data_IF_346768298753
#
_entry.id   IF_346768298753
#
_cell.length_a   1.000
_cell.length_b   1.000
_cell.length_c   1.000
_cell.angle_alpha   90.00
_cell.angle_beta   90.00
_cell.angle_gamma   90.00
#
_symmetry.space_group_name_H-M   'P 1'
#
loop_
_entity.id
_entity.type
_entity.pdbx_description
1 polymer ?
#
# COMPACT_ATOMS: atom_id res chain seq x y z
N UNK A 1 18.50 4.07 15.51
CA UNK A 1 19.90 3.71 14.66
C UNK A 1 18.59 2.50 13.68
N UNK A 2 18.74 2.86 12.43
CA UNK A 2 18.34 2.16 11.53
C UNK A 2 19.12 0.25 11.50
N UNK A 3 17.91 -0.50 11.70
CA UNK A 3 18.27 -2.02 12.21
C UNK A 3 18.17 -2.46 10.29
N UNK A 4 19.64 -2.77 9.97
CA UNK A 4 20.16 -3.42 8.73
C UNK A 4 18.89 -5.00 8.38
N UNK A 5 18.45 -5.21 9.16
CA UNK A 5 17.67 -6.34 9.09
C UNK A 5 15.87 -6.29 9.02
N UNK A 6 15.63 -5.05 8.02
CA UNK A 6 14.06 -5.22 7.98
C UNK A 6 13.01 -5.17 8.83
N UNK A 7 13.22 -5.18 10.62
CA UNK A 7 12.51 -5.35 11.33
C UNK A 7 12.47 -4.45 12.05
N UNK A 8 11.09 -4.05 13.11
CA UNK A 8 11.59 -3.95 14.12
C UNK A 8 10.67 -4.58 15.42
N UNK A 9 10.70 -5.01 16.35
CA UNK A 9 9.85 -5.35 17.76
C UNK A 9 8.94 -4.49 18.24
N UNK A 10 8.18 -4.32 18.01
CA UNK A 10 6.70 -3.80 18.71
C UNK A 10 6.36 -4.71 20.18
N UNK A 11 6.39 -4.49 21.66
CA UNK A 11 6.33 -4.41 22.76
C UNK A 11 4.79 -4.71 22.77
N UNK A 12 3.94 -6.17 23.12
CA UNK A 12 2.85 -6.39 23.48
C UNK A 12 2.19 -5.99 24.97
N UNK A 13 0.81 -5.23 24.87
CA UNK A 13 0.49 -4.54 25.96
C UNK A 13 0.19 -6.23 27.08
N UNK A 14 -0.59 -7.38 25.92
CA UNK A 14 -0.20 -8.73 27.02
C UNK A 14 0.52 -9.49 26.24
N UNK A 15 0.47 -10.80 26.62
CA UNK A 15 1.11 -11.98 26.42
C UNK A 15 -0.08 -12.61 25.03
N UNK A 16 0.52 -12.67 23.95
CA UNK A 16 -0.03 -13.62 22.84
C UNK A 16 0.41 -14.80 22.56
N UNK A 17 -0.20 -15.64 22.77
CA UNK A 17 0.16 -17.06 22.85
C UNK A 17 1.74 -17.04 23.15
N UNK A 18 1.66 -16.31 24.52
CA UNK A 18 3.27 -16.69 24.69
C UNK A 18 4.68 -15.26 24.40
N UNK A 19 3.57 -15.09 23.29
CA UNK A 19 4.47 -13.98 22.26
C UNK A 19 4.54 -12.35 23.35
N UNK A 20 5.54 -12.18 23.68
CA UNK A 20 5.07 -10.59 24.03
C UNK A 20 6.15 -9.74 23.23
N UNK A 21 6.37 -9.79 22.19
CA UNK A 21 6.80 -8.68 21.30
C UNK A 21 6.29 -9.50 20.06
N UNK A 22 6.02 -8.50 19.20
CA UNK A 22 5.71 -8.72 17.64
C UNK A 22 6.77 -8.08 16.46
N UNK A 23 7.29 -9.14 15.77
CA UNK A 23 8.09 -8.40 14.71
C UNK A 23 7.44 -8.06 13.38
N UNK A 24 7.36 -6.64 13.38
CA UNK A 24 6.94 -5.72 12.24
C UNK A 24 8.15 -5.29 10.83
N UNK A 25 7.58 -6.27 10.33
CA UNK A 25 9.14 -5.86 8.65
C UNK A 25 8.89 -4.90 7.78
N UNK A 26 9.58 -4.65 7.40
CA UNK A 26 10.41 -3.74 6.56
C UNK A 26 9.83 -4.78 5.43
N UNK A 27 8.80 -4.60 3.94
CA UNK A 27 8.20 -5.49 3.10
C UNK A 27 9.43 -5.23 1.79
N UNK A 28 9.30 -6.14 1.46
CA UNK A 28 10.62 -6.12 0.15
C UNK A 28 9.55 -5.06 -0.82
N UNK A 29 9.85 -4.32 -1.74
CA UNK A 29 9.06 -3.42 -2.89
C UNK A 29 8.54 -4.24 -3.50
N UNK A 30 8.25 -5.44 -3.82
CA UNK A 30 7.39 -6.52 -4.65
C UNK A 30 6.09 -6.49 -4.49
N UNK A 31 6.05 -6.36 -3.01
CA UNK A 31 4.82 -5.70 -1.92
C UNK A 31 3.98 -4.93 -1.95
N UNK A 32 4.05 -3.66 -2.99
CA UNK A 32 4.18 -2.34 -2.76
C UNK A 32 2.68 -2.59 -3.41
N UNK A 33 2.18 -3.25 -4.25
CA UNK A 33 0.67 -3.47 -4.10
C UNK A 33 -0.06 -3.66 -3.36
N UNK A 34 0.24 -5.06 -2.59
CA UNK A 34 -0.21 -5.71 -1.57
C UNK A 34 -0.33 -4.54 -0.14
N UNK A 35 0.47 -3.91 0.01
CA UNK A 35 0.55 -3.07 1.01
C UNK A 35 -0.54 -1.70 0.38
N UNK A 36 -0.55 -1.79 -0.51
CA UNK A 36 -1.30 0.22 -0.90
C UNK A 36 -2.67 -0.50 -0.68
N UNK A 37 -2.84 -1.37 -1.58
CA UNK A 37 -4.44 -2.52 -1.50
C UNK A 37 -4.89 -2.40 0.39
N UNK A 38 -4.30 -3.02 0.89
CA UNK A 38 -4.24 -2.93 2.48
C UNK A 38 -4.58 -1.76 3.43
N UNK A 39 -4.01 -0.42 2.54
CA UNK A 39 -3.64 0.40 3.26
C UNK A 39 -4.66 1.17 4.53
N UNK A 40 -6.31 0.10 4.03
CA UNK A 40 -7.22 1.34 5.10
C UNK A 40 -7.60 -0.18 5.80
N UNK A 41 -7.29 -1.45 5.26
CA UNK A 41 -7.73 -2.37 6.24
C UNK A 41 -6.34 -3.34 7.27
N UNK A 42 -6.67 -2.44 8.02
CA UNK A 42 -5.75 -2.59 8.92
C UNK A 42 -5.13 -4.28 9.69
N UNK A 43 -6.15 -4.99 10.09
CA UNK A 43 -5.89 -6.59 10.23
C UNK A 43 -5.19 -7.36 9.37
N UNK A 44 -5.41 -7.04 7.98
CA UNK A 44 -4.94 -7.21 6.87
C UNK A 44 -3.08 -6.80 6.51
N UNK A 45 -3.31 -5.54 6.41
CA UNK A 45 -2.01 -5.23 6.75
C UNK A 45 -0.97 -5.68 8.12
N UNK A 46 -1.97 -5.39 8.99
CA UNK A 46 -0.80 -6.34 10.27
C UNK A 46 -0.51 -7.65 9.65
N UNK A 47 -0.91 -8.42 9.20
CA UNK A 47 -0.61 -10.09 8.98
C UNK A 47 0.15 -9.69 7.71
N UNK A 48 0.00 -9.33 7.02
CA UNK A 48 1.24 -9.10 5.75
C UNK A 48 2.58 -8.78 6.56
N UNK A 49 2.99 -7.73 7.18
CA UNK A 49 3.71 -6.90 7.68
C UNK A 49 4.29 -7.94 8.74
N UNK A 50 3.77 -9.08 9.79
CA UNK A 50 4.35 -9.93 10.79
C UNK A 50 4.46 -11.24 10.19
N UNK A 51 4.96 -11.86 11.63
CA UNK A 51 4.08 -13.30 12.19
C UNK A 51 3.37 -13.76 12.52
N UNK A 52 2.15 -12.67 12.54
CA UNK A 52 1.02 -13.11 13.15
C UNK A 52 0.33 -14.06 12.05
N UNK A 53 -0.60 -14.87 12.95
CA UNK A 53 -1.33 -15.65 12.00
C UNK A 53 -2.89 -14.63 12.43
N UNK A 54 -3.47 -14.86 11.25
CA UNK A 54 -5.51 -13.76 11.36
C UNK A 54 -5.93 -14.36 12.30
N UNK A 55 -6.02 -15.62 13.17
CA UNK A 55 -6.49 -15.66 14.72
C UNK A 55 -5.47 -14.82 15.56
N UNK A 56 -4.41 -14.26 15.66
CA UNK A 56 -3.60 -14.04 16.75
C UNK A 56 -3.76 -12.36 16.26
N UNK A 57 -4.25 -11.99 14.86
CA UNK A 57 -4.15 -10.44 15.05
C UNK A 57 -5.56 -10.25 15.33
N UNK A 58 -7.01 -11.27 15.19
CA UNK A 58 -7.75 -10.94 15.81
C UNK A 58 -7.81 -11.01 17.37
N UNK A 59 -7.16 -11.35 17.79
CA UNK A 59 -6.93 -11.61 19.57
C UNK A 59 -5.81 -10.37 19.99
N UNK A 60 -5.45 -9.46 19.17
CA UNK A 60 -4.31 -8.01 19.40
C UNK A 60 -5.72 -6.93 20.00
N UNK A 61 -4.73 -6.73 21.41
CA UNK A 61 -5.56 -5.33 21.93
C UNK A 61 -5.67 -4.64 20.68
N UNK A 62 -7.11 -3.38 21.16
CA UNK A 62 -7.14 -2.17 19.69
C UNK A 62 -5.77 -1.52 20.34
N UNK A 63 -5.17 -1.20 21.34
CA UNK A 63 -4.05 -0.40 21.36
C UNK A 63 -2.80 -1.24 21.05
N UNK A 64 -2.47 -2.37 21.15
CA UNK A 64 -1.47 -3.25 20.43
C UNK A 64 -1.65 -3.14 18.80
N UNK A 65 -2.79 -3.44 18.30
CA UNK A 65 -3.18 -3.33 16.84
C UNK A 65 -2.83 -2.11 16.34
N UNK A 66 -3.24 -0.87 17.04
CA UNK A 66 -2.82 0.58 16.33
C UNK A 66 -1.14 0.50 16.61
N UNK A 67 -0.47 0.33 17.58
CA UNK A 67 0.89 1.18 17.40
C UNK A 67 1.11 -0.08 16.50
N UNK A 68 1.01 -1.61 16.20
CA UNK A 68 1.92 -2.11 14.93
C UNK A 68 1.46 -1.70 13.32
N UNK A 69 0.35 -1.06 13.80
CA UNK A 69 0.00 -0.61 12.30
C UNK A 69 0.69 0.84 12.46
N UNK A 70 0.77 1.19 13.03
CA UNK A 70 1.74 2.81 12.92
C UNK A 70 2.91 2.67 12.41
N UNK A 71 4.06 1.38 13.37
CA UNK A 71 4.86 0.73 12.96
C UNK A 71 5.04 0.19 11.30
N UNK A 72 3.96 -0.62 11.23
CA UNK A 72 4.18 -0.99 9.79
C UNK A 72 4.39 0.40 8.88
N UNK A 73 3.47 1.08 9.11
CA UNK A 73 3.37 2.64 7.68
C UNK A 73 4.98 3.24 7.85
N UNK A 74 5.23 3.20 9.46
CA UNK A 74 6.93 4.04 9.61
C UNK A 74 8.43 3.30 9.16
N UNK A 75 7.79 2.11 8.73
CA UNK A 75 9.01 1.09 8.08
C UNK A 75 8.97 0.90 7.06
N UNK A 76 7.45 0.98 6.27
CA UNK A 76 7.69 0.16 4.88
C UNK A 76 7.54 1.89 3.97
N UNK A 77 6.88 2.93 4.17
CA UNK A 77 6.11 4.30 3.97
C UNK A 77 7.88 4.99 2.72
N UNK A 78 8.93 4.81 3.34
CA UNK A 78 10.07 5.82 3.06
C UNK A 78 10.55 4.83 2.00
N UNK A 79 11.31 3.23 2.21
CA UNK A 79 11.29 2.04 1.39
C UNK A 79 10.58 2.47 -0.47
N UNK A 80 9.23 2.35 -0.19
CA UNK A 80 8.22 2.47 -1.00
C UNK A 80 7.88 3.55 -1.84
N UNK A 81 8.31 4.63 -1.65
CA UNK A 81 8.25 6.05 -2.01
C UNK A 81 9.64 6.36 -2.61
N UNK A 82 10.96 6.22 -2.10
CA UNK A 82 12.42 6.40 -2.69
C UNK A 82 12.14 4.73 -3.95
N UNK A 83 11.38 3.58 -4.06
CA UNK A 83 10.95 3.17 -4.99
C UNK A 83 11.00 3.52 -6.02
N UNK A 84 9.40 4.13 -5.80
CA UNK A 84 8.38 4.87 -6.99
C UNK A 84 9.07 6.08 -7.60
N UNK A 85 9.59 6.87 -6.66
CA UNK A 85 10.71 7.71 -7.07
C UNK A 85 11.71 7.52 -8.14
N UNK A 86 12.34 6.24 -7.73
CA UNK A 86 13.28 5.55 -8.93
C UNK A 86 12.50 5.25 -10.22
N UNK A 87 11.95 4.66 -10.32
CA UNK A 87 10.60 3.85 -11.24
C UNK A 87 10.48 5.24 -12.01
N UNK A 88 9.71 6.68 -11.86
CA UNK A 88 9.50 7.69 -12.64
C UNK A 88 11.03 7.90 -13.44
N UNK A 89 12.09 8.60 -12.66
CA UNK A 89 13.09 8.46 -12.80
C UNK A 89 13.54 7.58 -14.19
N UNK A 90 13.51 6.70 -14.21
CA UNK A 90 13.97 5.59 -15.13
C UNK A 90 12.80 5.38 -16.53
N UNK A 91 11.73 5.60 -15.49
CA UNK A 91 10.61 6.09 -17.04
C UNK A 91 11.23 7.23 -17.93
N UNK A 92 11.50 8.33 -17.10
CA UNK A 92 11.77 9.33 -18.25
C UNK A 92 13.11 8.98 -18.70
N UNK A 93 14.49 8.62 -17.94
CA UNK A 93 14.87 8.07 -19.34
C UNK A 93 14.98 7.26 -20.06
N UNK A 94 13.97 6.04 -20.02
CA UNK A 94 13.08 5.49 -21.36
C UNK A 94 12.36 6.02 -22.17
N UNK A 95 11.80 6.90 -22.00
CA UNK A 95 11.29 8.19 -22.33
C UNK A 95 11.88 8.76 -23.54
N UNK A 96 13.05 9.62 -22.83
CA UNK A 96 13.95 10.71 -23.76
C UNK A 96 14.76 9.72 -25.10
N UNK A 97 15.36 7.91 -24.45
CA UNK A 97 16.02 7.47 -25.38
C UNK A 97 15.30 6.92 -26.90
N UNK A 98 13.74 6.79 -26.33
CA UNK A 98 12.97 6.73 -27.88
C UNK A 98 12.32 7.79 -28.04
N UNK A 99 12.33 8.63 -28.29
CA UNK A 99 11.90 10.00 -28.16
C UNK A 99 10.43 10.29 -28.48
N UNK A 100 9.98 9.65 -27.05
CA UNK A 100 8.62 9.63 -26.68
C UNK A 100 8.59 10.73 -26.12
N UNK A 101 7.39 11.38 -26.12
CA UNK A 101 7.34 12.24 -25.40
C UNK A 101 6.39 11.86 -23.81
N UNK A 102 6.65 12.21 -22.56
CA UNK A 102 6.20 12.12 -21.61
C UNK A 102 4.67 12.61 -21.17
N UNK A 103 3.85 12.25 -20.32
CA UNK A 103 2.99 13.37 -20.10
C UNK A 103 3.62 14.49 -18.79
N UNK A 104 3.31 15.24 -19.25
CA UNK A 104 3.60 16.94 -18.89
C UNK A 104 2.58 16.69 -17.51
N UNK A 105 3.73 17.11 -16.40
CA UNK A 105 3.20 17.18 -14.88
C UNK A 105 1.67 18.18 -14.91
N UNK A 106 0.41 18.15 -14.67
CA UNK A 106 -1.04 18.56 -14.83
C UNK A 106 -1.39 18.42 -16.67
N UNK A 107 -1.16 17.68 -16.72
CA UNK A 107 -2.10 17.42 -17.79
C UNK A 107 -2.92 16.07 -17.89
N UNK A 108 -4.45 16.72 -17.47
CA UNK A 108 -5.71 16.13 -17.16
C UNK A 108 -5.82 14.65 -17.81
N UNK A 109 -5.79 14.09 -17.28
CA UNK A 109 -6.23 12.31 -17.71
C UNK A 109 -7.80 12.74 -18.01
N UNK A 110 -8.05 13.03 -19.68
CA UNK A 110 -9.42 13.18 -20.26
C UNK A 110 -9.78 11.62 -19.72
N UNK A 111 -10.52 11.56 -19.05
CA UNK A 111 -11.68 10.66 -18.34
C UNK A 111 -12.77 10.40 -19.62
N UNK A 112 -11.85 10.63 -21.14
CA UNK A 112 -13.22 11.25 -21.94
C UNK A 112 -13.51 9.61 -22.81
N UNK A 113 -14.13 8.52 -22.33
CA UNK A 113 -14.80 7.77 -22.95
C UNK A 113 -16.48 7.48 -21.77
N UNK A 114 -17.07 8.15 -21.45
CA UNK A 114 -18.26 7.78 -21.21
C UNK A 114 -19.13 7.26 -22.66
N UNK A 115 -19.17 5.59 -21.90
CA UNK A 115 -19.99 4.85 -22.68
C UNK A 115 -20.90 5.31 -23.95
N UNK A 116 -20.72 5.65 -25.35
CA UNK A 116 -22.32 5.96 -26.04
C UNK A 116 -23.12 5.13 -25.97
N UNK A 117 -24.14 5.21 -25.07
CA UNK A 117 -25.51 4.38 -25.04
C UNK A 117 -26.16 4.94 -26.68
N UNK A 118 -26.57 3.74 -27.42
CA UNK A 118 -27.17 4.18 -28.44
C UNK A 118 -28.30 3.97 -28.25
N UNK A 119 -29.08 5.40 -29.11
CA UNK A 119 -29.82 5.43 -30.13
C UNK A 119 -31.30 5.15 -28.93
N UNK A 120 -31.88 6.34 -28.52
CA UNK A 120 -33.48 6.85 -28.91
C UNK A 120 -34.61 6.26 -29.29
N UNK A 121 -35.06 5.93 -27.91
CA UNK A 121 -36.89 5.50 -27.90
C UNK A 121 -37.72 6.58 -28.01
N UNK A 122 -38.99 7.19 -29.14
CA UNK A 122 -39.82 8.09 -28.89
C UNK A 122 -40.78 7.39 -28.02
N UNK A 123 -40.52 8.07 -26.91
CA UNK A 123 -41.97 8.18 -25.77
C UNK A 123 -42.86 8.96 -26.88
N UNK A 124 -44.36 8.07 -27.39
CA UNK A 124 -45.26 8.84 -28.00
C UNK A 124 -46.02 8.58 -26.48
N UNK A 125 -47.01 10.16 -26.00
CA UNK A 125 -47.85 10.57 -25.49
C UNK A 125 -48.83 10.50 -26.25
N UNK A 126 -50.14 9.26 -25.58
CA UNK A 126 -51.41 9.93 -26.26
C UNK A 126 -52.22 9.09 -25.01
#
# INVERSE_FOLDING_TARGET
MATFLGYEEVELSKPLNGKKSVKVKCLPVRKLAEYAALFTIEPELIELATELSAEEVDMLSTEDSGRIFEKVHELNFDPFSAWLKRKGKAAEMQAQAYGVALPKDGQPTDGGKSASSPDGLPQTRE
#
